data_IF_691207909576
#
_entry.id   IF_691207909576
#
_cell.length_a   1.000
_cell.length_b   1.000
_cell.length_c   1.000
_cell.angle_alpha   90.00
_cell.angle_beta   90.00
_cell.angle_gamma   90.00
#
_symmetry.space_group_name_H-M   'P 1'
#
loop_
_entity.id
_entity.type
_entity.pdbx_description
1 polymer ?
#
# COMPACT_ATOMS: atom_id res chain seq x y z
N UNK A 1 -14.36 -4.29 1.39
CA UNK A 1 -12.89 -3.42 0.72
C UNK A 1 -13.42 -3.00 -0.06
N UNK A 2 -13.16 -1.36 -0.11
CA UNK A 2 -13.60 -0.62 -1.17
C UNK A 2 -12.19 0.15 -1.94
N UNK A 3 -11.94 0.33 -3.10
CA UNK A 3 -11.09 0.59 -3.37
C UNK A 3 -11.62 2.12 -4.52
N UNK A 4 -11.21 3.73 -3.63
CA UNK A 4 -11.82 4.44 -4.90
C UNK A 4 -10.12 5.79 -5.00
N UNK A 5 -9.75 5.98 -5.84
CA UNK A 5 -8.78 6.61 -6.63
C UNK A 5 -7.28 6.07 -6.19
N UNK A 6 -7.17 4.78 -6.10
CA UNK A 6 -5.81 3.51 -5.77
C UNK A 6 -6.06 3.34 -4.06
N UNK A 7 -6.46 3.98 -3.55
CA UNK A 7 -6.51 3.46 -2.07
C UNK A 7 -7.79 2.55 -1.79
N UNK A 8 -7.03 1.43 -1.07
CA UNK A 8 -7.81 0.64 -0.65
C UNK A 8 -8.51 0.80 0.71
N UNK A 9 -9.31 0.51 1.29
CA UNK A 9 -10.13 0.17 3.09
C UNK A 9 -10.69 -0.67 2.79
N UNK A 10 -10.87 -1.42 4.30
CA UNK A 10 -11.29 -1.87 4.83
C UNK A 10 -12.76 -1.25 4.96
N UNK A 11 -13.81 -1.82 5.17
CA UNK A 11 -15.47 -1.61 5.38
C UNK A 11 -16.43 -2.04 5.53
N UNK A 12 -17.18 -2.02 6.18
CA UNK A 12 -18.38 -3.04 7.33
C UNK A 12 -19.48 -2.68 6.21
N UNK A 13 -19.67 -1.78 5.32
CA UNK A 13 -20.69 -1.35 4.40
C UNK A 13 -19.85 -1.95 3.04
N UNK A 14 -20.87 -2.49 1.69
CA UNK A 14 -20.60 -2.57 0.90
C UNK A 14 -20.13 -1.13 0.00
N UNK A 15 -19.26 -1.49 -1.33
CA UNK A 15 -18.06 -0.23 -1.71
C UNK A 15 -17.64 -0.80 -2.88
N UNK A 16 -17.66 -0.39 -4.12
CA UNK A 16 -17.25 -0.62 -5.18
C UNK A 16 -15.15 -0.53 -4.71
N UNK A 17 -15.18 -1.57 -5.92
CA UNK A 17 -13.99 -1.94 -5.73
C UNK A 17 -13.13 -1.72 -7.34
N UNK A 18 -12.83 -0.34 -7.56
CA UNK A 18 -12.20 0.19 -9.18
C UNK A 18 -11.44 -0.79 -9.64
N UNK A 19 -10.35 -0.82 -9.17
CA UNK A 19 -9.29 -1.76 -9.54
C UNK A 19 -9.63 -3.20 -9.70
N UNK A 20 -10.48 -3.71 -9.12
CA UNK A 20 -11.08 -4.81 -9.97
C UNK A 20 -12.17 -4.86 -10.67
N UNK A 21 -12.81 -3.83 -10.92
CA UNK A 21 -14.07 -3.39 -12.05
C UNK A 21 -15.85 -4.35 -11.15
N UNK A 22 -15.56 -4.56 -9.81
CA UNK A 22 -16.75 -5.05 -9.07
C UNK A 22 -17.26 -3.55 -8.21
N UNK A 23 -18.97 -4.00 -8.18
CA UNK A 23 -19.63 -3.72 -7.53
C UNK A 23 -19.41 -3.84 -5.81
N UNK A 24 -18.95 -4.73 -5.28
CA UNK A 24 -18.24 -5.17 -3.98
C UNK A 24 -17.69 -6.26 -4.01
N UNK A 25 -16.59 -5.53 -3.12
CA UNK A 25 -15.35 -6.68 -2.73
C UNK A 25 -15.32 -7.51 -1.38
N UNK A 26 -15.21 -8.55 -0.89
CA UNK A 26 -15.05 -9.05 0.19
C UNK A 26 -14.02 -9.94 0.74
N UNK A 27 -12.97 -10.46 1.38
CA UNK A 27 -12.00 -11.11 1.74
C UNK A 27 -13.09 -12.39 2.07
N UNK A 28 -13.11 -13.69 1.81
CA UNK A 28 -13.45 -14.91 2.33
C UNK A 28 -13.19 -15.64 2.03
N UNK A 29 -12.31 -15.97 1.38
CA UNK A 29 -11.29 -16.94 0.90
C UNK A 29 -10.07 -17.44 1.57
N UNK A 30 -9.64 -17.21 2.34
CA UNK A 30 -8.58 -17.16 3.47
C UNK A 30 -8.49 -17.11 4.95
N UNK A 31 -9.52 -17.81 5.37
CA UNK A 31 -10.21 -17.66 6.86
C UNK A 31 -8.80 -18.39 7.72
N UNK A 32 -7.99 -18.93 7.33
CA UNK A 32 -6.85 -19.46 8.40
C UNK A 32 -5.56 -18.46 8.29
N UNK A 33 -5.53 -17.98 7.64
CA UNK A 33 -4.19 -16.59 7.54
C UNK A 33 -4.95 -15.26 7.67
N UNK A 34 -6.10 -14.80 7.71
CA UNK A 34 -6.78 -13.40 7.62
C UNK A 34 -8.19 -13.62 8.36
N UNK A 35 -8.11 -12.65 9.20
CA UNK A 35 -8.79 -12.92 10.64
C UNK A 35 -10.46 -12.32 10.05
N UNK A 36 -10.04 -11.26 8.78
CA UNK A 36 -11.38 -10.43 8.14
C UNK A 36 -12.12 -11.75 7.27
N UNK A 37 -11.03 -13.11 7.00
CA UNK A 37 -12.08 -14.18 6.05
C UNK A 37 -12.63 -14.97 6.78
N UNK A 38 -12.03 -14.87 8.20
CA UNK A 38 -12.56 -16.30 9.20
C UNK A 38 -14.39 -15.49 9.87
N UNK A 39 -14.20 -13.81 9.63
CA UNK A 39 -15.27 -12.97 10.37
C UNK A 39 -16.59 -13.44 9.75
N UNK A 40 -15.70 -13.08 8.25
CA UNK A 40 -16.54 -13.68 6.30
C UNK A 40 -17.43 -14.21 6.67
N UNK A 41 -16.90 -15.68 6.72
CA UNK A 41 -17.50 -17.03 6.93
C UNK A 41 -17.96 -17.48 7.80
N UNK A 42 -17.80 -17.19 8.70
CA UNK A 42 -18.75 -17.41 10.61
C UNK A 42 -19.98 -16.38 10.19
N UNK A 43 -20.19 -14.98 9.39
CA UNK A 43 -21.26 -14.49 9.16
C UNK A 43 -22.08 -15.37 7.95
N UNK A 44 -21.17 -16.10 6.89
CA UNK A 44 -22.18 -16.63 6.07
C UNK A 44 -22.30 -18.13 6.16
N UNK A 45 -21.77 -18.79 7.01
CA UNK A 45 -22.35 -20.15 7.90
C UNK A 45 -23.70 -19.68 8.62
N UNK A 46 -23.75 -18.86 9.31
CA UNK A 46 -24.84 -18.76 10.25
C UNK A 46 -25.97 -18.28 9.52
N UNK A 47 -26.14 -17.65 8.22
CA UNK A 47 -27.12 -17.36 7.60
C UNK A 47 -27.69 -18.28 6.68
N UNK A 48 -26.61 -19.23 6.56
CA UNK A 48 -26.91 -20.45 5.32
C UNK A 48 -27.40 -21.00 6.31
N UNK A 49 -27.65 -21.31 7.59
CA UNK A 49 -28.18 -22.21 8.84
C UNK A 49 -29.39 -21.82 9.17
N UNK A 50 -30.18 -21.05 8.42
CA UNK A 50 -31.14 -19.91 8.70
C UNK A 50 -30.87 -19.32 10.36
N UNK A 51 -29.95 -18.95 10.79
CA UNK A 51 -29.75 -18.66 12.18
C UNK A 51 -29.02 -17.00 11.73
N UNK A 52 -29.60 -16.34 12.94
CA UNK A 52 -29.45 -14.75 12.75
C UNK A 52 -27.94 -14.10 12.78
N UNK A 53 -27.50 -13.41 12.14
CA UNK A 53 -25.59 -13.02 11.74
C UNK A 53 -25.13 -13.04 13.04
N UNK A 54 -23.78 -13.86 13.03
CA UNK A 54 -22.92 -13.59 14.11
C UNK A 54 -22.62 -12.21 14.29
N UNK A 55 -22.50 -10.81 13.46
CA UNK A 55 -22.32 -9.67 13.48
C UNK A 55 -23.68 -9.20 12.89
N UNK A 56 -23.98 -7.87 13.42
CA UNK A 56 -25.25 -7.03 13.17
C UNK A 56 -24.75 -5.65 12.25
N UNK A 57 -25.71 -5.39 11.48
CA UNK A 57 -24.93 -4.16 11.34
C UNK A 57 -24.95 -3.12 11.95
N UNK A 58 -23.75 -2.27 12.01
CA UNK A 58 -23.55 -0.86 12.44
C UNK A 58 -23.01 -1.63 13.91
N UNK A 59 -22.90 -3.08 14.21
CA UNK A 59 -22.28 -3.40 15.50
C UNK A 59 -21.04 -3.25 15.58
N UNK A 60 -20.49 -2.31 16.86
CA UNK A 60 -19.36 -1.88 17.62
C UNK A 60 -18.30 -2.83 17.93
N UNK A 61 -18.83 -4.19 17.79
CA UNK A 61 -17.85 -5.11 17.93
C UNK A 61 -17.17 -5.49 16.30
N UNK A 62 -18.39 -6.05 15.36
CA UNK A 62 -17.39 -6.10 14.37
C UNK A 62 -16.20 -4.52 14.03
N UNK A 63 -16.76 -3.16 14.04
CA UNK A 63 -15.40 -1.82 13.86
C UNK A 63 -14.71 -2.15 14.75
N UNK A 64 -14.74 -2.25 15.64
CA UNK A 64 -13.38 -2.63 16.66
C UNK A 64 -12.75 -3.43 15.96
N UNK A 65 -12.97 -4.88 15.65
CA UNK A 65 -12.30 -5.71 15.06
C UNK A 65 -11.58 -5.51 14.07
N UNK A 66 -12.26 -4.81 13.24
CA UNK A 66 -11.69 -4.54 11.62
C UNK A 66 -10.62 -3.35 12.14
N UNK A 67 -10.91 -2.43 12.92
CA UNK A 67 -10.04 -1.92 13.17
C UNK A 67 -8.77 -2.00 13.50
N UNK A 68 -9.08 -2.61 14.49
CA UNK A 68 -7.81 -3.84 15.35
C UNK A 68 -6.78 -4.74 14.37
N UNK A 69 -7.58 -5.17 13.54
CA UNK A 69 -6.98 -6.03 12.38
C UNK A 69 -5.75 -5.03 11.46
N UNK A 70 -7.14 -4.00 10.77
CA UNK A 70 -6.26 -3.07 10.07
C UNK A 70 -4.50 -2.77 10.34
N UNK A 71 -4.87 -2.27 12.04
CA UNK A 71 -3.69 -1.84 12.41
C UNK A 71 -2.24 -3.01 12.59
N UNK A 72 -2.96 -4.01 13.02
CA UNK A 72 -1.88 -5.59 12.77
C UNK A 72 -1.40 -5.71 11.61
N UNK A 73 -2.37 -5.38 11.01
CA UNK A 73 -2.44 -6.24 9.01
C UNK A 73 -1.09 -4.86 8.72
N UNK A 74 -0.95 -3.75 8.87
CA UNK A 74 -0.75 -2.78 8.77
C UNK A 74 1.23 -3.05 9.48
N UNK A 75 1.43 -3.02 10.58
CA UNK A 75 2.48 -3.56 11.40
C UNK A 75 3.32 -4.64 10.96
N UNK A 76 2.72 -5.71 10.65
CA UNK A 76 3.12 -6.72 10.03
C UNK A 76 3.34 -6.81 8.52
N UNK A 77 2.91 -6.27 7.70
CA UNK A 77 3.06 -5.61 6.41
C UNK A 77 4.28 -4.64 6.49
N UNK A 78 4.80 -3.62 7.07
CA UNK A 78 6.14 -3.04 7.70
C UNK A 78 6.83 -3.80 7.74
N UNK A 79 7.23 -4.96 8.99
CA UNK A 79 7.80 -6.06 9.24
C UNK A 79 8.17 -6.84 7.70
N UNK A 80 7.41 -7.16 7.74
CA UNK A 80 7.41 -8.00 6.04
C UNK A 80 8.43 -7.19 5.05
N UNK A 81 8.08 -6.31 5.05
CA UNK A 81 8.66 -5.03 3.72
C UNK A 81 10.39 -4.97 4.21
N UNK A 82 10.65 -4.54 6.00
CA UNK A 82 12.01 -4.85 6.47
C UNK A 82 12.50 -6.20 6.39
N UNK A 83 11.68 -6.92 6.34
CA UNK A 83 12.57 -8.12 6.35
C UNK A 83 12.93 -8.57 4.98
N UNK A 84 12.09 -8.56 4.03
CA UNK A 84 12.98 -8.86 2.34
C UNK A 84 13.90 -7.53 1.75
N UNK A 85 13.72 -6.77 2.57
CA UNK A 85 14.62 -5.72 2.18
C UNK A 85 16.17 -6.07 2.63
N UNK A 86 15.57 -6.71 3.89
CA UNK A 86 17.13 -6.77 4.77
C UNK A 86 17.43 -8.11 4.30
N UNK A 87 16.96 -9.39 3.64
CA UNK A 87 17.28 -10.88 2.82
C UNK A 87 17.89 -9.89 1.36
N UNK A 88 17.33 -8.84 0.64
CA UNK A 88 17.47 -9.02 -0.55
C UNK A 88 18.93 -8.29 -0.62
N UNK A 89 19.51 -7.52 0.46
CA UNK A 89 20.68 -6.66 0.62
C UNK A 89 21.78 -8.10 1.43
N UNK A 90 21.41 -8.79 2.37
CA UNK A 90 22.22 -9.95 2.35
C UNK A 90 22.33 -10.78 0.96
N UNK A 91 21.34 -11.30 0.37
CA UNK A 91 21.66 -11.21 -1.17
C UNK A 91 22.86 -10.80 -2.52
N UNK A 92 22.70 -9.97 -2.04
CA UNK A 92 23.11 -9.04 -3.12
C UNK A 92 25.01 -8.50 -2.83
N UNK A 93 25.58 -8.87 -1.50
CA UNK A 93 26.62 -9.01 -1.03
C UNK A 93 27.10 -10.86 -1.05
N UNK A 94 26.05 -11.49 -0.99
CA UNK A 94 26.71 -12.97 -0.94
C UNK A 94 27.09 -13.54 -2.22
N UNK A 95 26.19 -12.90 -3.32
CA UNK A 95 26.18 -13.08 -4.52
C UNK A 95 27.45 -11.87 -5.36
N UNK A 96 28.45 -11.11 -4.09
CA UNK A 96 29.23 -10.32 -4.61
C UNK A 96 28.59 -9.36 -5.83
N UNK A 97 27.47 -9.17 -5.67
CA UNK A 97 26.92 -8.21 -6.96
C UNK A 97 27.34 -7.01 -7.16
N UNK A 98 28.50 -6.56 -7.80
CA UNK A 98 29.30 -5.41 -8.02
C UNK A 98 28.07 -4.52 -8.80
N UNK A 99 27.10 -4.63 -9.33
CA UNK A 99 26.11 -3.79 -10.05
C UNK A 99 24.64 -4.35 -9.96
N UNK A 100 23.44 -3.28 -10.14
CA UNK A 100 22.47 -4.03 -10.12
C UNK A 100 21.85 -3.54 -11.32
N UNK A 101 20.86 -3.91 -11.71
CA UNK A 101 19.94 -2.97 -12.59
C UNK A 101 18.14 -2.81 -11.77
N UNK A 102 17.55 -1.55 -11.97
CA UNK A 102 16.70 -1.18 -11.48
C UNK A 102 15.64 -0.46 -12.91
N UNK A 103 14.73 -0.27 -12.51
CA UNK A 103 13.52 0.71 -13.24
C UNK A 103 13.25 1.74 -12.81
N UNK A 104 12.97 2.69 -13.50
CA UNK A 104 12.52 4.07 -12.49
C UNK A 104 11.02 4.24 -12.34
N UNK A 105 10.08 4.32 -11.65
CA UNK A 105 9.21 4.26 -11.09
C UNK A 105 8.53 5.50 -10.77
N UNK A 106 9.20 6.65 -10.54
CA UNK A 106 8.86 8.30 -10.16
C UNK A 106 10.24 8.82 -9.70
N UNK A 107 10.36 9.95 -9.95
CA UNK A 107 11.41 10.84 -9.66
C UNK A 107 12.65 9.97 -9.43
N UNK A 108 13.23 9.87 -8.26
CA UNK A 108 14.50 9.15 -7.71
C UNK A 108 14.18 7.89 -7.14
N UNK A 109 13.02 7.81 -7.14
CA UNK A 109 12.24 6.19 -6.53
C UNK A 109 12.81 4.93 -7.72
N UNK A 110 13.42 3.85 -7.42
CA UNK A 110 13.86 3.35 -8.51
C UNK A 110 13.17 1.53 -8.31
N UNK A 111 12.83 0.58 -8.84
CA UNK A 111 12.56 -0.65 -8.32
C UNK A 111 14.23 -1.29 -8.88
N UNK A 112 14.63 -2.39 -7.88
CA UNK A 112 15.79 -3.05 -8.06
C UNK A 112 15.02 -4.11 -8.68
N UNK A 113 15.63 -4.83 -9.94
CA UNK A 113 15.57 -5.52 -11.00
C UNK A 113 15.41 -7.44 -10.04
N UNK A 114 14.71 -7.96 -10.08
CA UNK A 114 15.25 -9.94 -9.72
C UNK A 114 15.33 -9.33 -8.12
N UNK A 115 14.72 -8.58 -7.37
CA UNK A 115 14.78 -8.44 -5.98
C UNK A 115 13.37 -7.65 -5.51
N UNK A 116 12.31 -7.85 -4.34
CA UNK A 116 11.63 -7.05 -3.83
C UNK A 116 11.89 -5.97 -2.87
N UNK A 117 12.35 -5.01 -4.05
CA UNK A 117 12.79 -4.19 -2.70
C UNK A 117 12.89 -2.36 -4.27
N UNK A 118 12.22 -1.21 -3.86
CA UNK A 118 12.42 0.02 -4.28
C UNK A 118 13.43 0.45 -3.16
N UNK A 119 14.40 1.57 -4.11
CA UNK A 119 15.14 2.07 -3.32
C UNK A 119 15.06 3.88 -4.19
N UNK A 120 15.37 4.82 -2.89
CA UNK A 120 15.56 6.05 -3.71
C UNK A 120 16.83 6.09 -4.03
N UNK A 121 17.27 6.74 -5.11
CA UNK A 121 18.82 7.13 -5.31
C UNK A 121 18.94 8.53 -5.73
N UNK A 122 19.73 9.06 -4.50
CA UNK A 122 20.05 10.77 -4.40
C UNK A 122 20.92 10.85 -5.33
N UNK A 123 20.70 11.85 -6.29
CA UNK A 123 21.00 12.32 -7.47
C UNK A 123 20.80 12.04 -8.80
N UNK A 124 19.66 10.92 -9.02
CA UNK A 124 19.85 10.53 -9.86
C UNK A 124 18.98 11.76 -10.95
N UNK A 125 19.15 11.64 -12.27
CA UNK A 125 18.79 12.87 -13.46
C UNK A 125 17.00 12.76 -13.42
N UNK A 126 16.26 13.38 -13.89
CA UNK A 126 14.61 13.16 -13.97
C UNK A 126 14.95 12.06 -15.49
N UNK A 127 14.17 11.21 -15.04
CA UNK A 127 13.47 10.02 -16.29
C UNK A 127 12.39 9.59 -15.89
N UNK A 128 11.98 9.39 -17.13
CA UNK A 128 10.88 8.86 -17.88
C UNK A 128 10.82 7.63 -16.69
N UNK A 129 9.60 7.23 -16.04
CA UNK A 129 9.03 6.02 -15.79
C UNK A 129 8.84 4.73 -16.93
N UNK A 130 9.58 3.83 -16.10
CA UNK A 130 9.83 2.45 -16.96
C UNK A 130 11.44 2.78 -17.31
N UNK A 131 12.15 3.38 -17.31
CA UNK A 131 13.46 3.78 -17.82
C UNK A 131 14.48 2.48 -17.16
N UNK A 132 15.01 2.12 -17.51
CA UNK A 132 16.02 0.94 -17.14
C UNK A 132 17.48 1.74 -16.95
N UNK A 133 17.76 1.38 -15.84
CA UNK A 133 19.16 2.01 -15.24
C UNK A 133 20.16 0.83 -14.81
N UNK A 134 21.30 1.25 -14.56
CA UNK A 134 22.66 0.04 -14.30
C UNK A 134 23.16 0.76 -13.29
N UNK A 135 23.27 0.46 -11.87
CA UNK A 135 23.77 1.26 -10.44
C UNK A 135 24.80 0.40 -10.11
N UNK A 136 25.69 1.29 -9.92
CA UNK A 136 27.52 0.09 -9.14
C UNK A 136 26.47 -0.11 -7.27
N UNK A 137 26.88 -1.28 -7.49
CA UNK A 137 27.15 -1.13 -5.47
C UNK A 137 28.37 -1.18 -4.81
N UNK A 138 27.93 -0.25 -3.99
CA UNK A 138 28.94 0.91 -3.01
C UNK A 138 28.99 -0.23 -1.58
N UNK A 139 28.21 -0.53 -1.64
CA UNK A 139 27.69 -0.99 0.04
C UNK A 139 26.58 -1.40 0.18
N UNK A 140 26.20 -1.78 1.39
CA UNK A 140 24.92 -2.31 2.12
C UNK A 140 25.12 -2.10 3.91
N UNK A 141 24.02 -1.10 3.99
CA UNK A 141 24.01 -0.20 5.45
C UNK A 141 22.62 -1.24 5.93
N UNK A 142 22.64 -2.30 6.75
CA UNK A 142 22.00 -3.04 7.07
C UNK A 142 21.28 -2.80 8.40
N UNK A 143 21.35 -1.38 8.77
CA UNK A 143 21.09 -0.68 10.31
C UNK A 143 19.80 -0.11 9.63
N UNK A 144 19.91 0.88 8.56
CA UNK A 144 18.64 1.62 7.75
C UNK A 144 18.41 1.07 6.55
N UNK A 145 19.01 -0.26 6.26
CA UNK A 145 18.30 -0.92 5.19
C UNK A 145 18.29 -0.28 3.71
N UNK A 146 19.73 0.19 3.48
CA UNK A 146 19.73 0.70 2.63
C UNK A 146 20.73 0.25 1.71
N UNK A 147 20.56 0.35 0.22
CA UNK A 147 21.73 -0.19 -0.99
C UNK A 147 22.33 0.87 -1.15
N UNK A 148 23.34 1.44 -0.91
CA UNK A 148 24.49 2.22 -1.50
C UNK A 148 24.57 2.18 -3.12
N UNK A 149 24.47 3.29 -3.82
CA UNK A 149 25.10 2.98 -5.24
C UNK A 149 25.60 4.21 -5.79
N UNK A 150 26.02 4.09 -7.11
CA UNK A 150 25.87 5.01 -7.93
C UNK A 150 25.57 4.93 -9.43
N UNK A 151 25.05 5.95 -10.27
CA UNK A 151 24.53 5.48 -11.69
C UNK A 151 25.49 5.40 -12.33
N UNK A 152 25.78 4.45 -13.10
CA UNK A 152 26.82 3.85 -14.40
C UNK A 152 26.40 4.01 -15.71
N UNK A 153 24.52 3.74 -15.99
CA UNK A 153 24.73 3.54 -17.05
C UNK A 153 22.54 3.90 -17.16
N UNK A 154 22.67 4.64 -18.01
CA UNK A 154 20.92 4.92 -18.62
C UNK A 154 20.93 3.91 -19.75
N UNK A 155 19.81 3.24 -19.91
CA UNK A 155 19.63 2.08 -21.26
C UNK A 155 18.91 2.84 -22.05
N UNK A 156 18.19 2.77 -23.71
CA UNK A 156 18.28 3.54 -24.29
C UNK A 156 16.58 2.44 -24.84
N UNK A 157 15.45 2.44 -23.91
CA UNK A 157 14.37 1.29 -24.19
C UNK A 157 13.37 2.13 -22.75
N UNK A 158 12.55 1.70 -23.20
CA UNK A 158 11.56 1.75 -21.89
C UNK A 158 10.80 0.46 -21.96
N UNK A 159 11.18 -0.05 -20.41
CA UNK A 159 10.46 -1.34 -20.09
C UNK A 159 9.19 -0.90 -19.36
N UNK A 160 8.43 -2.05 -19.48
CA UNK A 160 6.85 -1.53 -18.77
C UNK A 160 6.85 -2.20 -17.28
N UNK A 161 7.06 -1.62 -16.43
CA UNK A 161 6.43 -2.13 -14.90
C UNK A 161 5.84 -2.05 -14.56
N UNK A 162 5.49 -3.24 -14.67
CA UNK A 162 4.27 -3.71 -14.02
C UNK A 162 3.92 -3.10 -12.82
N UNK A 163 2.55 -2.44 -12.36
CA UNK A 163 2.42 -2.48 -11.49
C UNK A 163 1.61 -3.26 -10.41
N UNK A 164 2.78 -3.41 -9.54
CA UNK A 164 2.53 -4.11 -8.36
C UNK A 164 1.88 -3.35 -7.92
N UNK A 165 0.53 -3.35 -7.99
CA UNK A 165 -0.46 -2.66 -6.42
C UNK A 165 -0.01 -2.99 -5.41
N UNK A 166 1.05 -3.54 -4.70
CA UNK A 166 1.53 -3.15 -3.73
C UNK A 166 1.66 -2.17 -3.15
N UNK A 167 0.55 -1.47 -2.71
CA UNK A 167 0.40 -0.19 -1.63
C UNK A 167 1.63 0.73 -1.15
N UNK A 168 1.99 1.52 -2.20
CA UNK A 168 3.16 2.62 -1.19
C UNK A 168 2.30 3.17 -0.71
N UNK A 169 1.82 3.11 0.78
CA UNK A 169 1.39 4.28 1.76
C UNK A 169 3.61 4.74 1.89
N UNK A 170 3.69 5.51 0.50
CA UNK A 170 4.90 6.76 0.98
C UNK A 170 4.45 7.28 2.51
N UNK A 171 4.63 6.11 3.55
CA UNK A 171 5.07 7.31 5.08
C UNK A 171 6.24 8.03 5.03
N UNK A 172 5.61 9.57 4.68
CA UNK A 172 6.44 10.44 4.96
C UNK A 172 5.25 12.19 4.15
N UNK A 173 4.50 12.22 4.84
CA UNK A 173 4.18 13.55 4.90
C UNK A 173 3.60 14.27 6.42
N UNK A 174 4.43 14.37 7.05
CA UNK A 174 3.75 15.21 8.26
C UNK A 174 3.52 17.08 8.00
N UNK A 175 2.50 17.22 7.39
CA UNK A 175 2.95 18.59 8.05
C UNK A 175 1.13 19.17 7.47
N UNK A 176 0.02 19.48 8.68
CA UNK A 176 -1.01 20.17 8.64
C UNK A 176 -1.64 20.08 7.45
N UNK A 177 -3.16 19.65 8.11
CA UNK A 177 -4.51 20.37 7.32
C UNK A 177 -5.66 19.56 8.40
N UNK A 178 -5.43 20.07 9.42
CA UNK A 178 -6.61 20.59 10.56
C UNK A 178 -7.24 21.89 10.43
N UNK A 179 -7.85 22.09 10.08
CA UNK A 179 -9.45 23.19 10.29
C UNK A 179 -9.54 24.20 9.71
N UNK A 180 -10.48 23.80 8.14
CA UNK A 180 -11.33 24.76 8.66
C UNK A 180 -12.72 24.58 7.19
N UNK A 181 -13.42 23.59 7.59
CA UNK A 181 -15.05 23.42 7.08
C UNK A 181 -15.73 22.87 8.36
N UNK A 182 -15.70 24.10 9.11
CA UNK A 182 -17.39 24.56 9.61
C UNK A 182 -17.88 25.58 9.79
N UNK A 183 -18.50 26.44 9.15
CA UNK A 183 -19.76 27.41 9.86
C UNK A 183 -19.80 28.23 8.34
N UNK A 184 -20.31 27.64 7.50
CA UNK A 184 -21.32 28.50 6.50
C UNK A 184 -22.20 27.76 5.64
N UNK A 185 -23.26 27.36 6.87
CA UNK A 185 -24.44 26.93 6.27
C UNK A 185 -25.58 27.71 7.40
N UNK A 186 -25.18 28.44 8.03
CA UNK A 186 -26.31 29.57 8.70
C UNK A 186 -26.29 31.23 8.37
N UNK A 187 -26.57 31.24 7.07
CA UNK A 187 -26.72 32.54 6.60
C UNK A 187 -27.30 32.89 5.17
N UNK A 188 -28.59 32.36 4.84
CA UNK A 188 -29.19 32.90 3.90
C UNK A 188 -30.48 32.33 4.21
N UNK A 189 -31.10 32.80 5.34
CA UNK A 189 -32.57 33.15 5.95
C UNK A 189 -33.05 33.79 6.42
N UNK A 190 -32.76 35.34 5.80
CA UNK A 190 -33.81 36.44 6.72
C UNK A 190 -33.43 37.78 5.98
N UNK A 191 -33.92 37.99 4.45
CA UNK A 191 -33.91 39.18 3.81
C UNK A 191 -34.91 38.57 2.45
N UNK A 192 -35.92 38.28 2.57
CA UNK A 192 -37.31 38.54 1.85
C UNK A 192 -38.71 39.07 2.26
N UNK A 193 -38.65 40.28 3.10
CA UNK A 193 -40.09 40.54 3.60
C UNK A 193 -40.08 42.09 4.24
N UNK A 194 -40.20 43.22 3.13
CA UNK A 194 -40.86 44.11 3.32
C UNK A 194 -41.09 44.80 2.30
#
# INVERSE_FOLDING_TARGET
>A
RSQHMGRVKMSTTPGPHDGLGVAAYAWSTSPLRRYVDLMNQRQIVRVAMGQTPAYQAKDTDLFTTVTVFESAYEAYNDFQRRMERYWSLRWIEQEEKKEVTALVVKDELVRIEGLPMMQRIPGLPELERGRRIRLQVLGCDYIELVLETRLLQVFDGKEFVEEDDDEIEAGCETEDASEEIVTKSEEKKTEDAQ
#
